data_IF_443819982691
#
_entry.id   IF_443819982691
#
_cell.length_a   1.000
_cell.length_b   1.000
_cell.length_c   1.000
_cell.angle_alpha   90.00
_cell.angle_beta   90.00
_cell.angle_gamma   90.00
#
_symmetry.space_group_name_H-M   'P 1'
#
loop_
_entity.id
_entity.type
_entity.pdbx_description
1 polymer ?
#
# COMPACT_ATOMS: atom_id res chain seq x y z
N UNK A 1 26.35 0.47 1.53
CA UNK A 1 25.82 0.89 2.44
C UNK A 1 25.20 0.22 3.36
N UNK A 2 24.59 1.05 4.42
CA UNK A 2 23.66 0.30 5.44
C UNK A 2 22.18 0.11 4.82
N UNK A 3 21.65 -0.93 4.55
CA UNK A 3 20.76 -1.85 4.22
C UNK A 3 21.00 -2.38 2.87
N UNK A 4 22.30 -2.50 2.08
CA UNK A 4 23.08 -3.07 0.99
C UNK A 4 23.16 -4.65 1.58
N UNK A 5 22.49 -5.24 0.09
CA UNK A 5 22.91 -6.64 0.18
C UNK A 5 23.62 -6.83 -0.52
N UNK A 6 25.12 -7.87 0.43
CA UNK A 6 26.17 -8.47 0.19
C UNK A 6 26.20 -9.70 0.07
N UNK A 7 26.74 -10.43 -0.72
CA UNK A 7 26.76 -12.20 -1.17
C UNK A 7 28.16 -11.91 -1.09
N UNK A 8 28.43 -13.20 -0.08
CA UNK A 8 29.95 -13.84 0.26
C UNK A 8 29.72 -15.08 -0.34
N UNK A 9 30.87 -15.41 -0.88
CA UNK A 9 31.40 -16.80 -1.37
C UNK A 9 32.52 -17.24 -0.35
N UNK A 10 32.21 -18.36 0.13
CA UNK A 10 33.32 -19.79 0.38
C UNK A 10 33.99 -20.52 -0.50
N UNK A 11 35.15 -20.90 -0.44
CA UNK A 11 35.90 -21.69 -1.32
C UNK A 11 36.64 -22.63 -0.62
N UNK A 12 36.63 -24.14 -0.72
CA UNK A 12 38.02 -24.24 0.33
C UNK A 12 38.65 -25.43 -1.29
N UNK A 13 39.82 -25.70 -0.47
CA UNK A 13 40.71 -27.08 -1.39
C UNK A 13 41.41 -28.21 -0.10
N UNK A 14 41.25 -29.45 -0.97
CA UNK A 14 42.04 -29.95 -0.37
C UNK A 14 43.39 -30.03 0.05
N UNK A 15 44.15 -31.22 0.33
CA UNK A 15 45.61 -31.02 0.73
C UNK A 15 46.39 -30.68 -0.74
N UNK A 16 45.93 -30.60 -1.81
CA UNK A 16 46.60 -31.34 -3.04
C UNK A 16 46.39 -29.88 -4.32
N UNK A 17 45.54 -28.69 -3.11
CA UNK A 17 44.92 -27.97 -3.97
C UNK A 17 43.99 -27.97 -4.69
N UNK A 18 43.41 -29.21 -5.09
CA UNK A 18 41.76 -29.47 -5.89
C UNK A 18 40.54 -28.74 -4.99
N UNK A 19 39.72 -27.76 -5.87
CA UNK A 19 38.66 -27.58 -5.32
C UNK A 19 37.71 -28.24 -4.63
N UNK A 20 36.93 -28.00 -3.51
CA UNK A 20 35.66 -28.64 -2.72
C UNK A 20 34.58 -27.74 -3.29
N UNK A 21 33.75 -29.12 -4.09
CA UNK A 21 32.87 -28.57 -4.34
C UNK A 21 31.53 -29.05 -3.10
N UNK A 22 29.95 -28.59 -3.09
CA UNK A 22 28.62 -28.57 -2.52
C UNK A 22 29.61 -27.85 -0.93
N UNK A 23 30.20 -27.21 -1.00
CA UNK A 23 30.40 -26.75 0.63
C UNK A 23 29.01 -26.04 1.31
N UNK A 24 28.44 -26.22 2.44
CA UNK A 24 27.56 -25.29 3.15
C UNK A 24 28.38 -25.24 4.69
N UNK A 25 29.40 -23.82 4.06
CA UNK A 25 29.51 -23.62 5.68
C UNK A 25 28.59 -23.03 6.34
N UNK A 26 29.10 -22.87 7.64
CA UNK A 26 27.77 -21.56 8.60
C UNK A 26 28.51 -20.54 8.61
N UNK A 27 27.64 -19.33 8.67
CA UNK A 27 28.15 -18.29 8.27
C UNK A 27 27.70 -17.18 9.47
N UNK A 28 28.50 -16.32 10.26
CA UNK A 28 28.38 -15.10 11.10
C UNK A 28 28.85 -14.26 11.11
N UNK A 29 29.03 -13.31 11.55
CA UNK A 29 29.32 -11.88 11.81
C UNK A 29 29.46 -10.96 12.93
N UNK A 30 30.02 -10.08 13.33
CA UNK A 30 30.46 -8.89 14.12
C UNK A 30 31.22 -8.30 13.64
N UNK A 31 31.41 -6.82 14.53
CA UNK A 31 30.37 -6.21 15.74
C UNK A 31 29.55 -5.83 15.10
N UNK A 32 28.10 -5.33 15.85
CA UNK A 32 27.41 -4.80 14.69
C UNK A 32 25.80 -5.68 14.69
N UNK A 33 25.08 -4.61 14.47
CA UNK A 33 23.57 -5.08 13.93
C UNK A 33 23.82 -5.77 12.87
N UNK A 34 22.63 -6.57 12.33
CA UNK A 34 22.25 -7.21 11.00
C UNK A 34 21.40 -8.40 10.67
N UNK A 35 21.62 -9.15 9.23
CA UNK A 35 21.34 -10.29 8.87
C UNK A 35 22.17 -11.32 8.01
N UNK A 36 22.75 -12.05 8.38
CA UNK A 36 23.04 -13.22 7.44
C UNK A 36 22.73 -14.45 7.32
N UNK A 37 21.85 -14.69 5.85
CA UNK A 37 21.43 -16.18 5.38
C UNK A 37 22.64 -16.92 5.24
N UNK A 38 22.08 -18.17 5.48
CA UNK A 38 22.78 -19.89 5.35
C UNK A 38 23.62 -19.48 4.07
N UNK A 39 23.05 -18.58 2.63
CA UNK A 39 23.82 -18.34 1.49
C UNK A 39 24.83 -17.48 1.32
N UNK A 40 24.95 -16.94 2.84
CA UNK A 40 26.60 -16.09 2.72
C UNK A 40 25.84 -14.49 2.19
N UNK A 41 24.53 -14.48 2.56
CA UNK A 41 23.68 -13.33 1.85
C UNK A 41 23.46 -12.47 3.10
N UNK A 42 24.51 -11.28 3.37
CA UNK A 42 24.45 -10.30 4.58
C UNK A 42 23.97 -9.17 3.87
N UNK A 43 23.00 -8.42 5.31
CA UNK A 43 22.68 -7.33 5.74
C UNK A 43 23.04 -6.85 6.95
N UNK A 44 23.82 -5.42 6.75
CA UNK A 44 23.94 -4.38 8.17
C UNK A 44 22.94 -4.00 8.76
N UNK A 45 22.39 -3.46 9.16
CA UNK A 45 21.55 -2.63 9.51
C UNK A 45 22.00 -1.40 10.51
N UNK A 46 23.31 -1.19 10.83
CA UNK A 46 24.40 -0.14 10.86
C UNK A 46 25.01 0.39 10.43
N UNK A 47 25.91 1.41 10.64
CA UNK A 47 27.02 1.89 10.21
C UNK A 47 28.12 1.17 10.61
N UNK A 48 29.39 1.05 9.98
CA UNK A 48 30.68 0.28 10.87
C UNK A 48 31.42 -0.50 9.75
N UNK A 49 31.89 -1.44 10.59
CA UNK A 49 33.41 -2.34 10.14
C UNK A 49 32.63 -4.10 10.31
N UNK A 50 32.27 -4.45 9.74
CA UNK A 50 31.85 -5.95 9.59
C UNK A 50 32.87 -6.43 9.69
N UNK A 51 33.52 -7.98 10.20
CA UNK A 51 33.72 -9.57 9.96
C UNK A 51 32.51 -10.14 9.67
N UNK A 52 32.88 -10.85 8.68
CA UNK A 52 31.79 -11.90 8.10
C UNK A 52 32.91 -13.13 8.01
N UNK A 53 32.42 -14.34 9.02
CA UNK A 53 33.15 -15.10 9.03
C UNK A 53 32.13 -16.89 8.19
N UNK A 54 33.14 -17.39 7.41
CA UNK A 54 32.36 -18.28 6.99
C UNK A 54 33.25 -19.98 7.86
N UNK A 55 32.29 -20.62 8.73
CA UNK A 55 32.91 -21.66 8.80
C UNK A 55 32.52 -23.47 8.86
N UNK A 56 33.67 -23.84 8.66
CA UNK A 56 33.60 -25.89 7.99
C UNK A 56 33.99 -26.29 8.62
N UNK A 57 33.54 -27.68 9.30
CA UNK A 57 34.78 -28.59 10.13
C UNK A 57 35.53 -28.16 10.84
N UNK A 58 35.86 -26.88 11.81
CA UNK A 58 36.50 -26.82 12.10
C UNK A 58 37.88 -25.85 11.90
N UNK A 59 37.67 -25.46 10.44
CA UNK A 59 38.14 -24.28 9.93
C UNK A 59 36.99 -23.30 9.32
N UNK A 60 38.09 -22.10 9.53
CA UNK A 60 37.77 -20.56 9.23
C UNK A 60 38.16 -19.86 8.21
N UNK A 61 36.96 -19.25 7.61
CA UNK A 61 37.83 -17.69 6.79
C UNK A 61 36.95 -16.75 7.11
N UNK A 62 37.64 -15.33 6.90
CA UNK A 62 36.88 -14.52 7.06
C UNK A 62 37.21 -13.37 5.77
N UNK A 63 36.26 -12.24 5.68
CA UNK A 63 36.19 -11.40 4.95
C UNK A 63 35.72 -9.70 5.74
N UNK A 64 36.31 -8.77 5.65
CA UNK A 64 35.75 -7.71 5.88
C UNK A 64 35.11 -6.80 5.39
N UNK A 65 34.05 -6.16 5.50
CA UNK A 65 32.83 -5.13 4.85
C UNK A 65 32.85 -3.79 5.89
N UNK A 66 33.25 -2.46 5.17
CA UNK A 66 32.88 -1.47 5.46
C UNK A 66 31.55 -1.43 5.20
N UNK A 67 30.75 -0.50 6.26
CA UNK A 67 29.64 -0.24 5.98
C UNK A 67 29.04 1.25 6.21
N UNK A 68 29.00 2.07 5.14
CA UNK A 68 28.50 3.71 5.57
C UNK A 68 27.01 3.45 5.86
N UNK A 69 27.07 4.50 6.45
CA UNK A 69 25.40 5.41 6.52
C UNK A 69 24.48 5.14 5.19
N UNK A 70 22.89 5.10 5.03
CA UNK A 70 22.62 5.05 3.57
C UNK A 70 22.17 6.63 3.38
N UNK A 71 22.21 7.57 4.60
CA UNK A 71 21.81 9.05 4.46
C UNK A 71 21.02 9.42 3.39
N UNK A 72 19.66 8.94 3.59
CA UNK A 72 18.46 9.30 2.73
C UNK A 72 17.75 9.95 3.42
N UNK A 73 17.73 10.60 4.54
CA UNK A 73 16.56 11.79 5.03
C UNK A 73 16.95 13.22 4.26
N UNK A 74 15.59 13.58 4.24
CA UNK A 74 15.27 14.80 3.54
C UNK A 74 14.07 15.34 4.43
N UNK A 75 13.99 16.50 4.19
CA UNK A 75 12.21 17.10 4.89
C UNK A 75 11.54 16.94 4.56
N UNK A 76 10.28 16.90 4.28
CA UNK A 76 9.09 16.90 3.51
C UNK A 76 8.73 18.25 3.74
N UNK A 77 7.56 18.70 3.23
CA UNK A 77 6.97 20.12 3.43
C UNK A 77 5.95 20.36 2.68
N UNK A 78 4.54 20.55 3.73
CA UNK A 78 3.54 21.09 3.17
C UNK A 78 3.32 22.46 2.33
N UNK A 79 2.74 22.15 0.92
CA UNK A 79 3.18 22.95 -0.03
C UNK A 79 1.86 23.78 0.13
N UNK A 80 0.51 22.63 0.27
CA UNK A 80 -0.76 23.21 0.44
C UNK A 80 -1.72 22.56 1.05
N UNK A 81 -2.56 22.54 1.50
CA UNK A 81 -3.83 21.66 2.01
C UNK A 81 -5.32 22.36 1.64
N UNK A 82 -6.24 21.17 2.27
CA UNK A 82 -8.09 21.11 2.18
C UNK A 82 -8.10 20.92 3.40
N UNK A 83 -8.38 21.31 4.60
CA UNK A 83 -8.40 20.71 5.99
C UNK A 83 -10.12 20.13 5.66
N UNK A 84 -10.70 19.46 6.46
CA UNK A 84 -11.87 19.37 7.11
C UNK A 84 -12.06 19.27 8.27
N UNK A 85 -13.19 20.16 8.57
CA UNK A 85 -13.34 20.37 10.15
C UNK A 85 -15.00 19.45 10.62
N UNK A 86 -15.89 19.13 9.44
CA UNK A 86 -17.33 18.45 10.07
C UNK A 86 -17.23 17.40 9.95
N UNK A 87 -16.25 16.57 9.03
CA UNK A 87 -16.45 14.98 8.82
C UNK A 87 -15.46 14.46 8.48
N UNK A 88 -14.84 13.55 9.01
CA UNK A 88 -13.72 12.54 8.20
C UNK A 88 -13.49 12.78 6.72
N UNK A 89 -12.75 11.99 6.25
CA UNK A 89 -12.08 12.06 5.12
C UNK A 89 -11.41 10.30 4.90
N UNK A 90 -11.79 9.93 3.36
CA UNK A 90 -11.29 8.64 2.91
C UNK A 90 -10.34 8.82 2.11
N UNK A 91 -10.22 8.46 0.54
CA UNK A 91 -9.32 8.78 0.12
C UNK A 91 -9.18 9.69 -1.07
N UNK A 92 -7.72 9.86 -1.64
CA UNK A 92 -7.54 10.70 -2.87
C UNK A 92 -7.35 10.13 -4.06
N UNK A 93 -7.12 10.63 -4.80
CA UNK A 93 -6.91 10.81 -6.57
C UNK A 93 -6.73 11.64 -7.01
N UNK A 94 -5.79 11.67 -7.90
CA UNK A 94 -5.50 12.78 -8.72
C UNK A 94 -5.75 12.52 -10.46
N UNK A 95 -6.29 12.79 -10.88
CA UNK A 95 -6.46 12.81 -12.06
C UNK A 95 -4.92 12.94 -13.30
N UNK A 96 -4.98 11.89 -13.96
CA UNK A 96 -4.23 11.91 -14.92
C UNK A 96 -3.35 13.35 -15.86
N UNK A 97 -4.42 14.21 -15.75
CA UNK A 97 -3.25 15.76 -16.32
C UNK A 97 -2.65 16.31 -15.06
N UNK A 98 -2.78 16.01 -13.85
CA UNK A 98 -1.60 16.79 -12.80
C UNK A 98 -2.66 17.95 -12.35
N UNK A 99 -4.16 18.05 -12.71
CA UNK A 99 -4.39 19.38 -12.02
C UNK A 99 -5.46 19.29 -10.99
N UNK A 100 -6.11 18.19 -11.17
CA UNK A 100 -7.10 18.11 -10.92
C UNK A 100 -7.05 16.79 -9.52
N UNK A 101 -7.94 17.19 -8.53
CA UNK A 101 -7.84 15.86 -7.00
C UNK A 101 -9.07 15.99 -7.23
N UNK A 102 -9.53 14.85 -7.18
CA UNK A 102 -11.23 14.33 -6.62
C UNK A 102 -10.95 13.70 -5.07
N UNK A 103 -11.46 14.06 -4.03
CA UNK A 103 -11.34 13.96 -2.76
C UNK A 103 -12.89 13.70 -2.68
N UNK A 104 -12.86 12.60 -1.27
CA UNK A 104 -14.25 12.44 -1.04
C UNK A 104 -14.12 12.62 0.76
N UNK A 105 -15.62 12.39 1.19
CA UNK A 105 -15.70 12.86 2.50
C UNK A 105 -16.28 11.65 3.13
N UNK A 106 -15.97 10.80 4.17
CA UNK A 106 -16.50 9.87 4.98
C UNK A 106 -17.04 9.85 5.65
N UNK A 107 -18.55 9.35 6.38
CA UNK A 107 -19.06 9.19 7.70
C UNK A 107 -20.07 10.29 7.47
N UNK A 108 -21.37 10.32 6.18
CA UNK A 108 -22.12 11.51 6.60
C UNK A 108 -22.16 12.25 5.91
N UNK A 109 -21.36 12.76 4.69
CA UNK A 109 -21.08 13.72 4.06
C UNK A 109 -20.91 12.60 2.52
N UNK A 110 -22.28 13.22 1.61
CA UNK A 110 -22.44 11.92 0.45
C UNK A 110 -21.77 12.99 -0.57
N UNK A 111 -20.81 13.29 -0.44
CA UNK A 111 -20.03 14.47 -1.59
C UNK A 111 -18.87 14.03 -2.00
N UNK A 112 -18.23 13.92 -3.13
CA UNK A 112 -16.84 13.88 -3.80
C UNK A 112 -16.99 15.64 -4.27
N UNK A 113 -15.70 15.57 -3.79
CA UNK A 113 -15.13 17.21 -3.90
C UNK A 113 -14.30 17.15 -5.28
N UNK A 114 -14.00 17.93 -6.15
CA UNK A 114 -13.11 18.47 -7.13
C UNK A 114 -12.39 18.92 -6.66
N UNK A 115 -10.87 19.18 -7.08
CA UNK A 115 -9.99 20.18 -6.25
C UNK A 115 -9.35 20.63 -6.94
N UNK A 116 -8.92 21.77 -7.96
CA UNK A 116 -7.79 22.36 -8.08
C UNK A 116 -6.66 22.65 -8.23
N UNK A 117 -5.73 22.46 -8.68
CA UNK A 117 -4.35 21.99 -7.63
C UNK A 117 -3.78 22.54 -8.88
N UNK A 118 -3.99 23.38 -9.59
CA UNK A 118 -2.75 23.74 -11.15
C UNK A 118 -2.21 25.06 -10.26
N UNK A 119 -2.73 25.32 -8.79
CA UNK A 119 -1.78 25.79 -8.00
C UNK A 119 -1.59 25.23 -6.53
N UNK A 120 -0.62 24.23 -6.72
CA UNK A 120 -0.87 23.17 -5.37
C UNK A 120 -0.43 24.03 -3.90
N UNK A 121 0.12 25.29 -4.08
CA UNK A 121 -0.11 26.29 -2.88
C UNK A 121 -1.31 26.45 -2.19
N UNK A 122 -2.61 26.74 -3.49
CA UNK A 122 -3.81 27.56 -3.15
C UNK A 122 -4.84 25.89 -3.95
N UNK A 123 -5.17 25.33 -3.29
CA UNK A 123 -5.47 24.21 -3.59
C UNK A 123 -7.29 24.94 -3.59
N UNK A 124 -8.12 24.70 -4.64
CA UNK A 124 -9.65 25.50 -4.35
C UNK A 124 -10.45 24.40 -4.46
N UNK A 125 -11.52 24.01 -3.87
CA UNK A 125 -12.78 23.13 -4.12
C UNK A 125 -13.67 23.77 -5.35
N UNK A 126 -13.62 23.07 -6.02
CA UNK A 126 -14.67 23.95 -7.39
C UNK A 126 -16.18 23.36 -7.74
N UNK A 127 -16.12 22.21 -7.80
CA UNK A 127 -17.47 21.26 -7.63
C UNK A 127 -17.51 20.75 -6.61
N UNK A 128 -18.87 19.85 -6.13
CA UNK A 128 -19.13 18.42 -5.57
C UNK A 128 -19.83 17.59 -6.22
N UNK A 129 -19.54 15.98 -6.43
CA UNK A 129 -20.93 15.14 -6.92
C UNK A 129 -21.25 14.77 -5.98
N UNK A 130 -22.79 14.67 -5.70
CA UNK A 130 -23.53 14.45 -4.20
C UNK A 130 -23.93 12.96 -4.92
N UNK A 131 -23.69 11.98 -4.35
CA UNK A 131 -24.38 10.21 -4.07
C UNK A 131 -24.89 10.15 -2.84
N UNK A 132 -26.16 9.34 -3.18
CA UNK A 132 -27.04 8.49 -2.46
C UNK A 132 -26.33 7.38 -1.86
N UNK A 133 -25.29 7.47 -0.54
CA UNK A 133 -24.48 7.28 -0.22
C UNK A 133 -24.35 7.16 1.46
N UNK A 134 -24.30 6.68 2.66
CA UNK A 134 -23.44 6.73 3.66
C UNK A 134 -21.79 6.89 4.12
N UNK A 135 -21.23 5.98 3.14
CA UNK A 135 -20.29 6.28 2.95
C UNK A 135 -19.30 5.98 1.32
N UNK A 136 -18.35 7.23 0.81
CA UNK A 136 -17.42 6.91 -0.58
C UNK A 136 -16.56 6.01 0.33
N UNK A 137 -16.06 5.53 0.13
CA UNK A 137 -14.34 4.70 0.09
C UNK A 137 -13.58 5.09 -0.62
N UNK A 138 -13.46 4.53 -1.84
CA UNK A 138 -12.55 4.80 -2.83
C UNK A 138 -13.28 5.00 -4.29
N UNK A 139 -12.21 5.68 -5.04
CA UNK A 139 -12.38 6.73 -5.98
C UNK A 139 -10.97 6.43 -7.35
N UNK A 140 -11.33 6.33 -8.00
CA UNK A 140 -10.47 6.02 -9.83
C UNK A 140 -10.88 6.50 -10.96
N UNK A 141 -10.14 7.53 -11.68
CA UNK A 141 -10.42 7.80 -12.96
C UNK A 141 -9.29 5.99 -13.82
N UNK A 142 -9.91 6.08 -15.31
CA UNK A 142 -9.27 5.35 -15.97
C UNK A 142 -7.91 6.39 -16.46
N UNK A 143 -6.93 5.56 -17.06
CA UNK A 143 -5.57 6.18 -17.36
C UNK A 143 -5.77 7.48 -18.36
N UNK A 144 -6.75 7.28 -19.07
CA UNK A 144 -7.12 8.42 -20.35
C UNK A 144 -7.43 9.90 -19.12
N UNK A 145 -7.98 9.56 -17.91
CA UNK A 145 -8.71 10.53 -17.50
C UNK A 145 -10.39 10.32 -17.62
N UNK A 146 -10.78 10.28 -18.89
CA UNK A 146 -12.12 10.23 -19.51
C UNK A 146 -13.13 9.68 -18.00
N UNK A 147 -13.32 8.78 -17.39
CA UNK A 147 -14.36 8.42 -16.89
C UNK A 147 -13.64 8.45 -15.02
N UNK A 148 -14.69 8.56 -14.48
CA UNK A 148 -14.44 8.87 -13.01
C UNK A 148 -15.31 7.65 -12.29
N UNK A 149 -15.02 6.69 -11.57
CA UNK A 149 -15.70 5.66 -10.79
C UNK A 149 -15.39 5.92 -8.88
N UNK A 150 -16.68 6.30 -8.84
CA UNK A 150 -16.26 6.08 -7.06
C UNK A 150 -17.69 4.98 -6.29
N UNK A 151 -17.25 4.35 -5.61
CA UNK A 151 -17.86 3.51 -4.92
C UNK A 151 -19.12 4.01 -3.43
N UNK A 152 -19.81 3.02 -3.48
CA UNK A 152 -20.85 3.20 -2.41
C UNK A 152 -21.38 2.56 -1.87
N UNK A 153 -21.17 2.28 0.08
CA UNK A 153 -21.38 1.40 0.70
C UNK A 153 -22.54 2.24 1.73
N UNK A 154 -22.76 1.38 2.60
CA UNK A 154 -23.76 1.66 4.10
C UNK A 154 -24.77 2.35 3.75
N UNK A 155 -25.72 2.80 2.77
CA UNK A 155 -27.08 2.89 2.12
C UNK A 155 -27.62 2.53 2.84
N UNK A 156 -28.75 2.91 3.86
CA UNK A 156 -29.66 2.04 4.09
C UNK A 156 -30.91 1.75 3.68
N UNK A 157 -31.31 2.39 2.13
CA UNK A 157 -32.01 1.86 0.92
C UNK A 157 -31.41 0.60 -0.03
N UNK A 158 -29.73 0.38 0.54
CA UNK A 158 -29.05 -1.02 -0.08
C UNK A 158 -28.87 -0.39 -1.81
N UNK A 159 -28.88 1.10 -1.90
CA UNK A 159 -28.52 1.52 -3.74
C UNK A 159 -26.93 1.75 -3.51
N UNK A 160 -26.30 0.51 -3.12
CA UNK A 160 -24.64 0.73 -3.15
C UNK A 160 -24.07 0.50 -4.63
N UNK A 161 -22.73 0.23 -4.58
CA UNK A 161 -22.41 -0.15 -5.74
C UNK A 161 -21.37 0.96 -6.08
N UNK A 162 -21.47 1.16 -7.45
CA UNK A 162 -20.34 2.25 -7.96
C UNK A 162 -21.18 3.42 -8.93
N UNK A 163 -20.84 4.78 -8.94
CA UNK A 163 -21.16 5.59 -9.70
C UNK A 163 -19.79 5.95 -10.88
N UNK A 164 -20.49 6.19 -12.05
CA UNK A 164 -19.85 6.32 -12.71
C UNK A 164 -20.26 7.69 -13.70
N UNK A 165 -18.67 8.47 -13.61
CA UNK A 165 -19.00 10.14 -14.39
C UNK A 165 -18.13 9.66 -15.47
N UNK A 166 -18.43 10.37 -16.65
CA UNK A 166 -17.77 11.06 -17.56
C UNK A 166 -17.04 12.19 -16.75
N UNK A 167 -15.47 12.46 -17.89
CA UNK A 167 -14.63 14.00 -17.64
C UNK A 167 -14.29 14.53 -18.64
N UNK A 168 -15.82 15.01 -19.26
CA UNK A 168 -15.41 16.17 -20.22
C UNK A 168 -14.74 17.33 -20.21
N UNK A 169 -15.35 17.15 -19.02
CA UNK A 169 -14.28 19.11 -17.86
C UNK A 169 -13.99 18.08 -16.62
N UNK A 170 -12.75 17.83 -16.82
CA UNK A 170 -12.73 16.89 -15.27
C UNK A 170 -12.85 17.78 -14.06
N UNK A 171 -13.01 18.97 -14.02
CA UNK A 171 -13.21 20.14 -12.77
C UNK A 171 -14.81 19.92 -12.68
N UNK A 172 -15.54 19.10 -13.84
CA UNK A 172 -17.07 19.12 -13.43
C UNK A 172 -17.50 17.93 -13.77
N UNK A 173 -17.58 16.83 -12.84
CA UNK A 173 -17.97 15.66 -13.30
C UNK A 173 -19.08 14.96 -13.74
N UNK A 174 -19.34 14.40 -14.44
CA UNK A 174 -21.04 14.06 -15.03
C UNK A 174 -21.22 12.61 -14.57
N UNK A 175 -21.98 12.43 -13.97
CA UNK A 175 -22.91 11.03 -13.51
C UNK A 175 -23.96 10.79 -14.99
N UNK A 176 -23.29 9.54 -15.35
CA UNK A 176 -23.90 9.17 -16.25
C UNK A 176 -24.37 7.61 -16.19
N UNK A 177 -23.81 7.28 -15.08
CA UNK A 177 -24.47 5.50 -14.63
C UNK A 177 -24.19 5.44 -13.59
N UNK A 178 -24.88 4.27 -13.03
CA UNK A 178 -24.85 3.47 -11.76
C UNK A 178 -24.84 2.24 -11.87
N UNK A 179 -23.96 1.26 -11.22
CA UNK A 179 -24.11 0.05 -10.88
C UNK A 179 -24.46 -0.58 -9.70
N UNK A 180 -25.68 -1.59 -9.68
CA UNK A 180 -25.70 -1.97 -8.15
C UNK A 180 -26.15 -3.38 -8.41
N UNK A 181 -26.48 -4.07 -9.82
CA UNK A 181 -26.49 -5.40 -9.95
C UNK A 181 -25.66 -6.28 -8.62
N UNK A 182 -26.06 -7.06 -7.90
CA UNK A 182 -24.85 -8.32 -7.35
C UNK A 182 -24.40 -7.61 -6.50
N UNK A 183 -24.05 -6.34 -5.79
CA UNK A 183 -23.35 -4.90 -5.00
C UNK A 183 -23.57 -4.37 -4.45
N UNK A 184 -25.97 -4.94 -3.95
CA UNK A 184 -25.95 -3.64 -3.37
C UNK A 184 -25.96 -3.68 -1.59
N UNK A 185 -25.17 -4.91 -1.54
CA UNK A 185 -24.64 -4.65 0.22
C UNK A 185 -23.40 -3.82 0.36
N UNK A 186 -23.10 -3.18 -0.57
CA UNK A 186 -21.63 -2.30 -0.46
C UNK A 186 -20.86 -2.48 -1.63
N UNK A 187 -19.92 -1.79 -2.03
CA UNK A 187 -18.75 -1.56 -2.62
C UNK A 187 -17.67 -1.09 -1.82
N UNK A 188 -16.42 -1.64 -1.04
CA UNK A 188 -15.78 -0.96 -0.39
C UNK A 188 -14.30 -0.51 -1.69
N UNK A 189 -13.72 -0.98 -2.16
CA UNK A 189 -13.11 -0.57 -2.82
C UNK A 189 -13.49 -0.85 -4.52
N UNK A 190 -12.67 -0.26 -5.59
CA UNK A 190 -13.05 0.11 -7.03
C UNK A 190 -11.15 0.65 -8.22
N UNK A 191 -10.80 -0.55 -8.58
CA UNK A 191 -9.39 -0.45 -9.53
C UNK A 191 -10.32 -0.17 -11.12
N UNK A 192 -9.95 0.80 -11.74
CA UNK A 192 -10.30 0.74 -13.25
C UNK A 192 -8.99 0.71 -13.91
N UNK A 193 -9.09 -0.38 -14.90
CA UNK A 193 -7.90 -0.89 -15.93
C UNK A 193 -8.37 -0.70 -16.99
N UNK A 194 -7.43 -0.16 -17.95
CA UNK A 194 -7.26 -0.17 -19.51
C UNK A 194 -6.83 -1.42 -20.22
N UNK A 195 -7.00 -2.22 -20.83
CA UNK A 195 -6.05 -2.89 -21.76
C UNK A 195 -6.83 -3.02 -23.02
N UNK A 196 -5.53 -2.93 -23.83
CA UNK A 196 -5.57 -2.68 -25.66
C UNK A 196 -6.95 -3.94 -25.86
N UNK A 197 -6.47 -5.05 -25.69
CA UNK A 197 -7.10 -6.38 -25.85
C UNK A 197 -8.55 -6.64 -25.45
N UNK A 198 -9.09 -5.88 -24.47
CA UNK A 198 -10.39 -6.37 -23.90
C UNK A 198 -11.19 -4.60 -23.45
N UNK A 199 -10.37 -3.58 -23.74
CA UNK A 199 -11.03 -2.45 -23.16
C UNK A 199 -10.99 -1.85 -21.88
N UNK A 200 -11.85 -1.38 -21.26
CA UNK A 200 -11.81 -0.63 -19.92
C UNK A 200 -12.69 -1.31 -18.78
N UNK A 201 -12.25 -1.78 -17.68
CA UNK A 201 -12.86 -3.08 -16.43
C UNK A 201 -12.77 -1.89 -15.23
N UNK A 202 -13.72 -2.21 -14.42
CA UNK A 202 -14.22 -1.57 -12.99
C UNK A 202 -14.07 -3.26 -12.10
N UNK A 203 -12.75 -3.70 -11.74
CA UNK A 203 -12.76 -4.70 -10.72
C UNK A 203 -13.48 -4.09 -9.40
N UNK A 204 -14.28 -4.66 -8.56
CA UNK A 204 -14.60 -4.24 -7.28
C UNK A 204 -14.65 -5.14 -6.17
N UNK A 205 -14.51 -4.96 -4.61
CA UNK A 205 -15.18 -5.83 -3.95
C UNK A 205 -16.66 -5.63 -3.62
N UNK A 206 -17.06 -6.57 -2.48
CA UNK A 206 -18.20 -6.27 -2.86
C UNK A 206 -18.16 -7.10 -1.03
N UNK A 207 -19.34 -6.63 -0.59
CA UNK A 207 -19.27 -6.13 1.03
C UNK A 207 -19.92 -7.49 1.73
N UNK A 208 -21.31 -8.16 0.68
CA UNK A 208 -22.25 -9.08 0.95
C UNK A 208 -21.43 -10.18 1.05
N UNK A 209 -20.80 -10.21 -0.14
CA UNK A 209 -20.21 -12.01 -0.71
C UNK A 209 -18.66 -11.91 -0.47
N UNK A 210 -17.54 -10.96 0.16
CA UNK A 210 -16.81 -11.05 -0.15
C UNK A 210 -15.81 -11.40 -1.51
N UNK A 211 -16.35 -11.17 -2.54
CA UNK A 211 -15.93 -11.88 -3.88
C UNK A 211 -15.49 -10.25 -4.47
N UNK A 212 -14.36 -11.01 -5.46
CA UNK A 212 -14.01 -9.98 -6.76
C UNK A 212 -15.66 -9.70 -7.62
N UNK A 213 -15.78 -8.56 -8.20
CA UNK A 213 -16.81 -8.69 -9.43
C UNK A 213 -15.69 -7.81 -10.50
N UNK A 214 -15.88 -8.11 -11.34
CA UNK A 214 -15.61 -7.65 -12.58
C UNK A 214 -16.95 -6.87 -13.61
N UNK A 215 -16.53 -5.41 -13.88
CA UNK A 215 -17.19 -4.80 -15.06
C UNK A 215 -17.12 -4.02 -15.94
N UNK A 216 -17.78 -4.60 -16.98
CA UNK A 216 -17.01 -3.62 -18.31
C UNK A 216 -17.86 -2.58 -18.84
N UNK A 217 -17.36 -1.29 -18.51
CA UNK A 217 -17.45 0.02 -18.78
C UNK A 217 -16.84 0.35 -19.94
N UNK A 218 -16.65 -0.23 -21.33
CA UNK A 218 -16.32 0.20 -22.39
C UNK A 218 -17.28 1.37 -22.77
N UNK A 219 -18.76 0.87 -22.42
CA UNK A 219 -19.81 2.05 -22.91
C UNK A 219 -20.06 2.56 -21.18
N UNK A 220 -19.52 3.44 -20.65
CA UNK A 220 -19.73 3.79 -19.05
C UNK A 220 -21.10 4.40 -18.92
N UNK A 221 -22.35 4.63 -19.94
CA UNK A 221 -23.27 4.63 -19.89
C UNK A 221 -24.21 3.29 -19.44
N UNK A 222 -23.97 2.48 -19.93
CA UNK A 222 -24.41 0.85 -20.28
C UNK A 222 -23.44 -0.25 -18.88
N UNK A 223 -22.72 0.09 -17.80
CA UNK A 223 -22.02 -0.75 -17.03
C UNK A 223 -22.54 -2.33 -17.39
N UNK A 224 -21.75 -3.57 -17.24
CA UNK A 224 -22.11 -4.85 -17.00
C UNK A 224 -21.17 -5.76 -16.22
N UNK A 225 -21.86 -6.30 -15.63
CA UNK A 225 -20.80 -7.99 -15.25
C UNK A 225 -20.50 -8.61 -15.80
N UNK A 226 -19.41 -9.29 -16.09
CA UNK A 226 -18.61 -9.84 -16.82
C UNK A 226 -17.53 -11.41 -16.62
N UNK A 227 -17.66 -10.92 -15.21
CA UNK A 227 -16.68 -11.89 -14.17
C UNK A 227 -17.08 -11.81 -12.71
N UNK A 228 -16.39 -12.80 -12.19
CA UNK A 228 -16.57 -13.19 -10.66
C UNK A 228 -15.28 -13.85 -10.47
N UNK A 229 -14.57 -13.60 -9.23
CA UNK A 229 -13.74 -14.97 -8.14
C UNK A 229 -13.76 -14.64 -7.02
N UNK A 230 -13.56 -15.70 -6.61
CA UNK A 230 -13.36 -15.78 -4.98
C UNK A 230 -11.88 -16.82 -4.74
N UNK A 231 -11.84 -16.90 -3.38
CA UNK A 231 -10.92 -17.67 -2.64
C UNK A 231 -12.03 -19.17 -2.39
N UNK A 232 -11.39 -20.22 -2.20
CA UNK A 232 -12.29 -22.13 -2.12
C UNK A 232 -12.66 -21.24 -0.76
N UNK A 233 -12.66 -20.18 0.34
CA UNK A 233 -13.53 -20.54 1.55
C UNK A 233 -13.81 -19.06 1.99
N UNK A 234 -14.88 -19.08 1.57
CA UNK A 234 -15.65 -17.83 2.03
C UNK A 234 -16.31 -17.75 3.80
N UNK A 235 -15.21 -17.71 4.72
CA UNK A 235 -14.95 -17.20 6.08
C UNK A 235 -15.62 -15.57 6.12
N UNK A 236 -15.93 -15.16 7.67
CA UNK A 236 -16.12 -13.89 7.84
C UNK A 236 -14.21 -13.48 8.19
N UNK A 237 -13.89 -12.47 7.89
CA UNK A 237 -12.59 -11.88 8.05
C UNK A 237 -11.74 -12.62 5.99
N UNK A 238 -12.59 -12.91 5.49
CA UNK A 238 -11.94 -13.87 4.45
C UNK A 238 -12.70 -12.95 3.24
N UNK A 239 -12.87 -11.81 3.51
CA UNK A 239 -13.51 -10.43 2.23
C UNK A 239 -12.19 -10.29 1.33
N UNK A 240 -12.08 -9.98 0.15
CA UNK A 240 -11.85 -9.15 -0.67
C UNK A 240 -11.62 -7.82 0.00
N UNK A 241 -10.67 -7.08 0.01
CA UNK A 241 -10.54 -5.64 0.44
C UNK A 241 -10.13 -4.46 -0.45
N UNK A 242 -9.21 -4.91 -1.23
CA UNK A 242 -8.58 -3.66 -1.84
C UNK A 242 -7.95 -4.68 -3.25
N UNK A 243 -7.72 -3.87 -4.44
CA UNK A 243 -7.44 -4.13 -5.65
C UNK A 243 -6.09 -3.65 -6.45
N UNK A 244 -5.29 -3.99 -6.65
CA UNK A 244 -4.25 -3.42 -7.48
C UNK A 244 -4.11 -3.77 -9.21
N UNK A 245 -3.94 -3.36 -10.13
CA UNK A 245 -4.14 -3.92 -11.53
C UNK A 245 -3.01 -3.35 -12.51
N UNK A 246 -2.09 -4.27 -12.58
CA UNK A 246 -0.58 -3.78 -13.45
C UNK A 246 -0.63 -4.81 -14.24
N UNK A 247 -0.37 -4.60 -15.84
CA UNK A 247 -0.10 -5.55 -16.26
C UNK A 247 -0.63 -6.40 -16.65
N UNK A 248 -2.43 -6.87 -16.38
CA UNK A 248 -3.42 -7.35 -16.68
C UNK A 248 -3.20 -8.79 -15.64
N UNK A 249 -2.16 -8.47 -14.73
CA UNK A 249 -1.89 -9.07 -13.38
C UNK A 249 -2.95 -8.51 -12.29
N UNK A 250 -3.64 -8.80 -11.82
CA UNK A 250 -4.43 -8.17 -10.54
C UNK A 250 -3.98 -8.89 -9.41
N UNK A 251 -3.66 -7.67 -8.35
CA UNK A 251 -3.04 -7.91 -7.06
C UNK A 251 -4.18 -8.02 -5.95
N UNK A 252 -4.52 -8.54 -5.64
CA UNK A 252 -5.96 -8.72 -4.80
C UNK A 252 -5.36 -9.00 -3.08
N UNK A 253 -6.39 -7.74 -2.14
CA UNK A 253 -5.76 -8.12 -0.92
C UNK A 253 -7.28 -8.82 -0.29
N UNK A 254 -7.06 -9.90 0.31
CA UNK A 254 -7.55 -10.61 0.58
C UNK A 254 -8.01 -10.76 2.49
N UNK A 255 -7.73 -10.10 3.23
CA UNK A 255 -7.73 -9.71 4.46
C UNK A 255 -6.77 -11.15 4.68
N UNK A 256 -7.89 -11.98 6.30
CA UNK A 256 -6.81 -13.13 6.25
C UNK A 256 -6.72 -13.98 5.35
N UNK A 257 -6.93 -14.40 3.94
CA UNK A 257 -6.81 -14.95 3.06
C UNK A 257 -5.19 -14.68 2.64
N UNK A 258 -4.81 -13.53 2.61
CA UNK A 258 -3.64 -12.65 2.57
C UNK A 258 -3.80 -11.88 0.91
N UNK A 259 -2.29 -12.15 0.53
CA UNK A 259 -2.80 -11.56 -0.85
C UNK A 259 -2.63 -12.32 -1.95
N UNK A 260 -3.55 -12.29 -3.28
CA UNK A 260 -3.87 -13.50 -4.26
C UNK A 260 -3.83 -12.73 -5.00
N UNK A 261 -2.95 -13.06 -6.51
CA UNK A 261 -2.45 -12.87 -8.14
C UNK A 261 -3.30 -13.39 -8.81
N UNK A 262 -4.33 -12.46 -9.70
CA UNK A 262 -4.90 -13.18 -10.79
C UNK A 262 -4.32 -12.80 -11.87
N UNK A 263 -4.38 -13.35 -12.94
CA UNK A 263 -4.72 -13.46 -14.43
C UNK A 263 -5.75 -12.90 -14.77
N UNK A 264 -5.59 -11.41 -14.84
CA UNK A 264 -6.95 -10.69 -16.08
C UNK A 264 -6.78 -10.31 -16.87
N UNK A 265 -5.88 -10.97 -17.55
CA UNK A 265 -5.41 -10.68 -19.61
C UNK A 265 -4.03 -10.81 -19.67
N UNK A 266 -3.03 -11.00 -18.28
CA UNK A 266 -1.47 -10.82 -18.86
C UNK A 266 -1.41 -12.49 -19.67
N UNK A 267 -2.21 -13.45 -19.45
CA UNK A 267 -1.65 -14.60 -20.40
C UNK A 267 -1.17 -15.50 -19.81
N UNK A 268 -0.43 -15.69 -18.50
CA UNK A 268 0.57 -16.07 -17.56
C UNK A 268 -0.11 -17.13 -17.50
N UNK A 269 -1.79 -17.50 -17.40
CA UNK A 269 -2.73 -18.83 -17.12
C UNK A 269 -3.89 -18.62 -17.39
N UNK A 270 -3.91 -18.11 -18.68
CA UNK A 270 -4.64 -17.48 -19.80
C UNK A 270 -6.21 -17.00 -19.08
N UNK A 271 -6.19 -15.94 -18.30
CA UNK A 271 -7.33 -15.40 -17.60
C UNK A 271 -7.85 -14.25 -18.60
N UNK A 272 -8.57 -13.60 -18.13
CA UNK A 272 -9.27 -12.14 -18.90
C UNK A 272 -10.26 -11.93 -17.80
N UNK A 273 -10.94 -10.75 -18.13
CA UNK A 273 -11.70 -9.69 -17.00
C UNK A 273 -12.97 -10.21 -16.82
N UNK A 274 -13.62 -11.30 -17.76
CA UNK A 274 -14.37 -12.34 -17.98
C UNK A 274 -14.21 -13.61 -17.17
N UNK A 275 -12.90 -13.87 -17.28
CA UNK A 275 -12.10 -15.60 -16.14
C UNK A 275 -11.32 -15.26 -15.86
N UNK A 276 -11.31 -14.46 -14.96
CA UNK A 276 -9.71 -14.37 -13.47
C UNK A 276 -9.16 -15.76 -13.21
N UNK A 277 -8.04 -15.57 -13.23
CA UNK A 277 -7.51 -17.25 -13.25
C UNK A 277 -6.46 -17.02 -12.20
N UNK A 278 -6.30 -18.04 -11.18
CA UNK A 278 -5.52 -17.85 -10.11
C UNK A 278 -4.34 -18.26 -10.65
N UNK A 279 -2.66 -17.18 -10.35
CA UNK A 279 -1.59 -17.44 -10.39
C UNK A 279 -0.91 -17.95 -9.42
N UNK A 280 -0.72 -17.17 -8.07
CA UNK A 280 -0.18 -17.15 -6.82
C UNK A 280 -1.49 -16.94 -5.52
N UNK A 281 -1.04 -17.49 -4.51
CA UNK A 281 -1.46 -16.63 -3.51
C UNK A 281 -0.51 -16.81 -2.13
N UNK A 282 -0.25 -16.12 -1.33
CA UNK A 282 0.36 -15.65 -0.05
C UNK A 282 -0.39 -15.68 0.93
N UNK A 283 0.01 -16.44 2.13
CA UNK A 283 -0.81 -16.23 3.36
C UNK A 283 0.92 -16.16 4.17
N UNK A 284 0.61 -14.77 5.14
CA UNK A 284 1.33 -14.96 7.03
C UNK A 284 1.02 -15.24 7.89
N UNK A 285 1.63 -15.61 9.16
CA UNK A 285 1.34 -15.69 9.96
C UNK A 285 0.49 -14.57 11.03
N UNK A 286 -0.94 -14.55 10.79
CA UNK A 286 -1.95 -14.04 11.28
C UNK A 286 -2.00 -14.04 12.92
N UNK A 287 -1.80 -15.00 13.61
CA UNK A 287 -1.79 -15.57 14.65
C UNK A 287 -0.72 -14.91 15.88
N UNK A 288 0.48 -14.77 14.82
CA UNK A 288 1.27 -13.73 15.57
C UNK A 288 0.85 -12.07 15.58
N UNK A 289 0.42 -11.53 14.45
CA UNK A 289 0.17 -10.34 14.86
C UNK A 289 -1.35 -10.29 15.67
N UNK A 290 -2.10 -11.52 16.10
CA UNK A 290 -3.28 -11.52 16.76
C UNK A 290 -2.38 -11.32 18.05
N UNK A 291 -1.44 -12.31 18.69
CA UNK A 291 -0.79 -11.87 20.28
C UNK A 291 -0.36 -10.64 20.12
N UNK A 292 0.25 -10.23 19.81
CA UNK A 292 1.18 -8.76 19.39
C UNK A 292 0.42 -7.69 19.70
N UNK A 293 -0.93 -7.46 19.43
CA UNK A 293 -1.96 -6.68 19.32
C UNK A 293 -2.78 -7.07 20.78
N UNK A 294 -2.91 -8.12 21.15
CA UNK A 294 -3.64 -8.27 22.54
C UNK A 294 -2.70 -8.17 23.35
N UNK A 295 -1.21 -8.06 23.27
CA UNK A 295 0.08 -7.96 24.59
C UNK A 295 0.24 -6.58 24.45
N UNK A 296 -0.29 -5.47 23.60
CA UNK A 296 -0.17 -4.19 23.35
C UNK A 296 -1.54 -3.11 23.89
N UNK A 297 -2.54 -3.58 23.11
CA UNK A 297 -3.65 -3.09 23.41
C UNK A 297 -5.04 -3.86 23.92
N UNK A 298 -4.72 -5.01 24.47
CA UNK A 298 -5.91 -5.96 24.59
C UNK A 298 -6.48 -7.17 23.09
N UNK A 299 -7.51 -7.61 23.72
CA UNK A 299 -7.84 -8.26 22.29
C UNK A 299 -7.97 -7.36 21.04
N UNK A 300 -7.46 -7.77 20.33
CA UNK A 300 -7.48 -6.36 19.17
C UNK A 300 -8.46 -7.43 17.86
N UNK A 301 -8.61 -7.00 17.06
CA UNK A 301 -9.51 -7.18 15.93
C UNK A 301 -8.65 -7.34 14.66
N UNK A 302 -8.39 -8.56 14.38
CA UNK A 302 -7.32 -8.05 12.89
C UNK A 302 -7.90 -8.18 11.59
N UNK A 303 -7.97 -7.33 10.62
CA UNK A 303 -8.60 -7.41 9.38
C UNK A 303 -7.19 -7.84 8.62
N UNK A 304 -5.99 -8.03 8.54
CA UNK A 304 -5.29 -8.25 7.92
C UNK A 304 -4.57 -7.72 6.52
N UNK A 305 -4.08 -8.23 5.66
CA UNK A 305 -3.87 -7.89 4.18
C UNK A 305 -4.81 -6.73 3.57
N UNK A 306 -4.64 -5.40 3.77
CA UNK A 306 -5.33 -3.99 3.48
C UNK A 306 -4.54 -3.90 1.96
N UNK A 307 -3.89 -4.01 0.80
CA UNK A 307 -3.40 -2.62 -0.16
C UNK A 307 -2.29 -3.87 -0.45
N UNK A 308 -1.86 -4.39 -1.84
CA UNK A 308 -0.86 -4.71 -2.34
C UNK A 308 -0.28 -4.02 -3.89
N UNK A 309 0.28 -3.47 -3.87
CA UNK A 309 0.66 -2.49 -4.80
C UNK A 309 2.37 -3.46 -5.62
N UNK A 310 2.08 -3.87 -6.63
CA UNK A 310 3.80 -4.11 -7.37
C UNK A 310 4.27 -2.91 -7.68
N UNK A 311 5.90 -3.23 -7.68
CA UNK A 311 6.83 -2.39 -7.94
C UNK A 311 7.99 -3.64 -8.92
N UNK A 312 8.17 -3.32 -9.66
CA UNK A 312 9.61 -4.09 -10.64
C UNK A 312 9.13 -5.85 -10.15
N UNK A 313 10.21 -6.32 -9.05
CA UNK A 313 10.21 -7.86 -8.49
C UNK A 313 9.81 -8.00 -7.37
N UNK A 314 8.93 -7.16 -7.27
CA UNK A 314 8.54 -6.69 -5.18
C UNK A 314 6.89 -6.41 -5.22
N UNK A 315 6.15 -6.86 -4.62
CA UNK A 315 4.69 -6.88 -3.98
C UNK A 315 4.94 -6.07 -2.46
N UNK A 316 4.17 -5.03 -2.24
CA UNK A 316 4.47 -4.07 -1.09
C UNK A 316 3.00 -4.30 -0.45
N UNK A 317 2.80 -5.40 0.25
CA UNK A 317 2.02 -5.82 1.13
C UNK A 317 1.56 -5.27 2.38
N UNK A 318 0.72 -4.59 2.43
CA UNK A 318 0.25 -3.30 3.98
C UNK A 318 -0.67 -4.37 4.48
N UNK A 319 -0.45 -4.23 6.03
CA UNK A 319 -1.71 -4.82 7.23
C UNK A 319 -2.73 -3.76 7.74
N UNK A 320 -3.47 -4.13 7.77
CA UNK A 320 -4.29 -2.96 8.40
C UNK A 320 -4.96 -3.83 9.64
N UNK A 321 -4.76 -3.17 10.74
CA UNK A 321 -4.99 -4.04 12.33
C UNK A 321 -5.42 -3.34 13.22
N UNK A 322 -6.14 -2.85 13.86
CA UNK A 322 -7.23 -2.32 14.43
C UNK A 322 -7.65 -3.07 16.71
N UNK A 323 -7.45 -2.14 17.33
CA UNK A 323 -7.83 -2.98 18.83
C UNK A 323 -9.67 -3.01 18.52
N UNK A 324 -10.05 -3.65 19.48
CA UNK A 324 -11.80 -4.19 19.15
C UNK A 324 -12.27 -2.40 19.13
N UNK A 325 -12.26 -1.94 20.27
CA UNK A 325 -12.62 -0.67 20.10
C UNK A 325 -12.44 0.49 19.20
N UNK A 326 -11.40 0.41 17.97
CA UNK A 326 -10.97 1.66 17.13
C UNK A 326 -11.85 1.79 16.27
N UNK A 327 -13.13 0.91 15.63
CA UNK A 327 -13.89 1.24 14.94
C UNK A 327 -15.18 2.61 15.90
N UNK A 328 -15.70 2.16 16.95
CA UNK A 328 -16.29 2.74 17.74
C UNK A 328 -15.85 4.27 18.07
N UNK A 329 -14.44 4.01 18.34
CA UNK A 329 -13.44 5.51 18.58
C UNK A 329 -13.41 6.41 17.14
N UNK A 330 -13.30 5.74 16.36
CA UNK A 330 -13.09 6.25 15.00
C UNK A 330 -14.73 7.17 14.39
N UNK A 331 -15.49 6.12 14.57
CA UNK A 331 -16.99 6.38 14.04
C UNK A 331 -17.30 7.77 15.28
N UNK A 332 -17.00 7.98 16.67
CA UNK A 332 -17.49 9.23 17.72
C UNK A 332 -16.55 9.84 17.60
N UNK A 333 -15.17 10.30 16.64
CA UNK A 333 -14.20 11.53 16.72
C UNK A 333 -13.53 11.31 17.93
N UNK A 334 -13.11 10.12 18.48
CA UNK A 334 -11.82 9.77 19.37
C UNK A 334 -10.70 9.22 18.88
N UNK A 335 -9.33 9.93 19.51
CA UNK A 335 -8.11 9.31 19.32
C UNK A 335 -8.37 7.34 19.36
N UNK A 336 -7.76 6.88 17.88
CA UNK A 336 -7.82 5.56 17.59
C UNK A 336 -6.26 5.24 17.18
N UNK A 337 -5.83 3.91 17.46
CA UNK A 337 -4.68 3.57 17.48
C UNK A 337 -4.63 1.84 15.96
N UNK A 338 -4.13 2.48 14.90
CA UNK A 338 -3.86 0.95 14.21
C UNK A 338 -2.65 0.64 14.49
N UNK A 339 -2.47 -0.40 13.93
CA UNK A 339 -1.29 -1.77 14.13
C UNK A 339 -1.00 -2.02 12.37
N UNK A 340 -0.01 -2.93 12.41
CA UNK A 340 -0.05 -3.84 10.93
C UNK A 340 1.69 -3.06 10.58
N UNK A 341 1.95 -4.77 9.36
CA UNK A 341 3.51 -4.06 8.64
C UNK A 341 2.98 -3.88 7.52
N UNK A 342 4.27 -3.45 6.70
CA UNK A 342 4.19 -3.33 5.83
C UNK A 342 5.21 -4.73 5.17
N UNK A 343 4.57 -6.13 4.11
CA UNK A 343 5.67 -6.96 3.78
C UNK A 343 6.38 -6.65 2.65
N UNK A 344 7.40 -6.91 2.34
CA UNK A 344 8.00 -6.88 0.82
C UNK A 344 8.16 -8.19 0.08
N UNK A 345 7.18 -8.93 -0.57
CA UNK A 345 7.12 -10.17 -1.25
C UNK A 345 8.22 -10.06 -2.68
N UNK A 346 9.47 -10.86 -2.69
CA UNK A 346 9.84 -11.30 -3.83
C UNK A 346 8.58 -12.14 -4.40
N UNK A 347 9.03 -11.45 -5.82
CA UNK A 347 7.97 -11.97 -6.99
C UNK A 347 8.68 -12.63 -8.32
N UNK A 348 9.79 -12.36 -7.91
CA UNK A 348 10.84 -13.10 -9.35
C UNK A 348 10.32 -14.47 -9.75
N UNK A 349 10.20 -15.50 -8.88
CA UNK A 349 8.90 -16.44 -9.45
C UNK A 349 7.71 -15.79 -8.83
N UNK A 350 6.53 -15.77 -10.13
CA UNK A 350 5.16 -14.90 -9.31
C UNK A 350 4.79 -16.08 -9.24
N UNK A 351 4.67 -17.46 -9.95
CA UNK A 351 4.33 -18.34 -8.71
C UNK A 351 4.22 -18.66 -7.68
N UNK A 352 5.64 -18.57 -6.75
CA UNK A 352 5.73 -18.41 -5.52
C UNK A 352 6.20 -17.47 -5.04
N UNK A 353 5.57 -16.69 -4.49
CA UNK A 353 6.17 -15.00 -3.75
C UNK A 353 6.39 -15.68 -2.20
N UNK A 354 7.53 -14.46 -2.22
CA UNK A 354 8.94 -15.05 -0.55
C UNK A 354 8.62 -13.75 0.03
N UNK A 355 8.38 -13.48 1.29
CA UNK A 355 8.38 -12.23 2.02
C UNK A 355 9.67 -12.29 2.26
N UNK A 356 10.79 -11.43 1.71
CA UNK A 356 12.41 -11.18 1.90
C UNK A 356 12.53 -9.86 2.94
N UNK A 357 11.57 -8.97 3.13
CA UNK A 357 11.96 -7.64 3.87
C UNK A 357 10.22 -7.01 4.46
N UNK A 358 10.87 -6.23 5.61
CA UNK A 358 9.39 -6.32 6.38
C UNK A 358 9.28 -4.54 6.77
N UNK A 359 8.59 -3.76 7.21
CA UNK A 359 8.38 -2.30 7.75
C UNK A 359 7.35 -2.49 9.09
N UNK A 360 7.84 -2.00 10.07
CA UNK A 360 6.63 -2.45 11.15
C UNK A 360 6.63 -0.67 11.67
N UNK A 361 5.47 -0.06 11.79
CA UNK A 361 5.50 1.54 11.90
C UNK A 361 5.56 1.44 13.63
N UNK A 362 6.09 2.44 14.47
CA UNK A 362 6.21 2.79 15.87
C UNK A 362 4.76 2.67 16.50
N UNK A 363 4.36 3.80 15.60
CA UNK A 363 3.12 3.87 16.45
C UNK A 363 1.95 3.98 15.53
N UNK A 364 1.60 3.09 14.03
CA UNK A 364 0.70 2.89 13.90
C UNK A 364 0.70 2.09 12.70
N UNK A 365 -0.26 1.56 12.18
CA UNK A 365 -0.35 0.82 10.91
C UNK A 365 0.19 1.49 9.62
N UNK A 366 -0.08 0.17 8.55
CA UNK A 366 0.07 0.58 6.75
C UNK A 366 -0.75 0.48 6.16
N UNK A 367 -1.69 1.97 5.99
CA UNK A 367 -2.82 1.87 4.92
C UNK A 367 -2.40 1.75 3.35
N UNK A 368 -2.16 2.95 2.38
CA UNK A 368 -2.19 2.54 1.28
C UNK A 368 -0.72 3.00 0.52
N UNK A 369 0.14 2.51 -0.02
CA UNK A 369 1.13 2.62 -0.44
C UNK A 369 1.37 2.79 -1.88
N UNK A 370 2.47 3.90 -2.43
CA UNK A 370 2.68 4.33 -3.37
C UNK A 370 3.81 4.37 -3.90
N UNK A 371 4.38 3.86 -5.27
CA UNK A 371 5.43 3.46 -5.27
C UNK A 371 6.12 4.83 -6.74
N UNK A 372 6.99 5.34 -6.48
CA UNK A 372 7.47 6.36 -8.04
C UNK A 372 8.79 6.19 -7.66
N UNK A 373 9.37 5.50 -8.83
CA UNK A 373 10.77 5.34 -8.63
C UNK A 373 11.43 4.51 -7.99
N UNK A 374 12.33 5.16 -6.98
CA UNK A 374 13.12 4.30 -5.82
C UNK A 374 12.88 4.66 -4.58
N UNK A 375 11.52 5.51 -4.51
CA UNK A 375 10.73 5.72 -3.40
C UNK A 375 9.13 5.30 -3.29
N UNK A 376 8.86 4.58 -2.04
CA UNK A 376 7.61 4.11 -1.38
C UNK A 376 6.97 5.06 -0.59
N UNK A 377 5.76 5.41 -1.03
CA UNK A 377 5.12 6.35 -0.38
C UNK A 377 4.21 5.78 0.79
N UNK A 378 3.97 6.04 1.69
CA UNK A 378 2.84 5.31 2.89
C UNK A 378 2.04 6.42 3.77
N UNK A 379 0.53 6.17 4.16
CA UNK A 379 -0.36 6.65 5.02
C UNK A 379 0.28 5.33 5.70
N UNK A 380 0.54 6.11 6.84
CA UNK A 380 0.59 4.64 7.98
C UNK A 380 -0.59 5.08 9.39
N UNK A 381 -1.50 5.56 9.16
CA UNK A 381 -2.22 5.76 10.53
C UNK A 381 -1.77 6.54 11.12
N UNK A 382 -1.80 6.28 12.62
CA UNK A 382 -1.20 7.55 13.54
C UNK A 382 0.29 8.04 13.02
N UNK A 383 0.94 7.02 13.00
CA UNK A 383 2.66 7.41 12.37
C UNK A 383 2.61 8.40 11.26
N UNK A 384 1.96 9.28 10.64
CA UNK A 384 1.56 10.31 10.10
C UNK A 384 1.94 9.37 8.56
N UNK A 385 2.65 10.61 6.95
CA UNK A 385 3.13 10.05 6.12
C UNK A 385 4.27 9.91 6.47
N UNK A 386 4.90 8.71 5.60
CA UNK A 386 6.05 8.16 5.58
C UNK A 386 6.78 7.92 3.82
N UNK A 387 7.73 8.49 3.76
CA UNK A 387 8.85 7.93 2.77
C UNK A 387 9.83 7.32 2.44
N UNK A 388 9.96 6.00 1.82
CA UNK A 388 11.17 5.24 1.85
C UNK A 388 12.00 5.22 0.75
N UNK A 389 13.24 4.69 0.99
CA UNK A 389 13.89 4.38 -0.07
C UNK A 389 13.90 2.89 -0.28
N UNK A 390 13.10 2.69 -1.11
CA UNK A 390 12.97 1.22 -1.59
C UNK A 390 14.07 0.91 -3.08
N UNK A 391 15.12 1.79 -3.04
CA UNK A 391 16.30 1.17 -4.10
C UNK A 391 17.07 0.14 -3.80
N UNK A 392 17.98 -0.84 -4.53
CA UNK A 392 18.60 -1.82 -4.38
C UNK A 392 17.78 -3.18 -4.29
N UNK A 393 18.31 -4.29 -3.64
CA UNK A 393 17.88 -5.36 -3.13
C UNK A 393 17.22 -5.13 -1.74
N UNK A 394 15.83 -5.26 -1.69
CA UNK A 394 15.34 -5.25 0.13
C UNK A 394 15.56 -6.48 0.98
N UNK A 395 15.80 -6.77 1.67
CA UNK A 395 16.32 -7.69 2.89
C UNK A 395 15.87 -7.31 4.03
N UNK A 396 14.95 -8.32 5.04
CA UNK A 396 15.04 -7.93 6.47
C UNK A 396 14.37 -6.71 6.89
N UNK A 397 14.58 -6.50 7.79
CA UNK A 397 14.14 -5.54 8.83
C UNK A 397 14.74 -3.99 7.90
N UNK A 398 13.50 -3.09 7.44
CA UNK A 398 13.83 -1.94 6.69
C UNK A 398 14.21 -0.77 7.78
N UNK A 399 13.60 -0.60 8.55
CA UNK A 399 13.27 0.05 9.72
C UNK A 399 14.97 0.27 10.26
N UNK A 400 15.26 -0.48 10.39
CA UNK A 400 16.75 -0.74 11.26
C UNK A 400 17.30 -0.33 9.72
N UNK A 401 17.58 -0.23 8.78
CA UNK A 401 18.42 0.29 7.56
C UNK A 401 18.41 1.61 7.34
N UNK A 402 17.66 2.45 8.01
CA UNK A 402 17.55 3.70 7.67
C UNK A 402 17.57 4.27 6.65
N UNK A 403 16.45 3.48 6.03
CA UNK A 403 15.62 3.50 4.24
C UNK A 403 14.69 5.07 4.74
N UNK A 404 13.99 5.30 6.03
CA UNK A 404 13.51 6.41 6.10
C UNK A 404 13.36 7.64 5.58
N UNK A 405 12.97 7.82 4.25
CA UNK A 405 13.36 9.32 3.87
C UNK A 405 13.06 10.27 4.41
N UNK A 406 11.37 10.17 4.34
CA UNK A 406 10.84 11.45 5.27
C UNK A 406 9.58 10.96 6.09
N UNK A 407 9.40 11.58 7.27
CA UNK A 407 8.01 11.18 8.11
C UNK A 407 7.79 12.87 8.42
N UNK A 408 6.37 12.73 8.39
CA UNK A 408 5.56 13.90 9.08
C UNK A 408 4.10 13.33 9.25
N UNK A 409 3.70 14.27 9.84
CA UNK A 409 1.90 14.08 10.47
C UNK A 409 1.58 15.25 10.01
N UNK A 410 0.62 14.64 8.66
CA UNK A 410 -0.52 15.76 8.43
C UNK A 410 -1.38 16.10 8.88
N UNK A 411 -1.46 16.92 9.72
CA UNK A 411 -2.23 17.23 10.88
C UNK A 411 -2.78 18.79 11.31
N UNK A 412 -3.88 19.29 11.58
CA UNK A 412 -4.65 21.06 11.67
C UNK A 412 -5.31 20.85 12.87
N UNK A 413 -4.61 22.17 13.41
CA UNK A 413 -5.70 22.17 14.56
C UNK A 413 -6.96 22.47 14.59
N UNK A 414 -7.57 22.89 13.30
CA UNK A 414 -8.87 22.88 12.66
C UNK A 414 -9.48 21.47 12.19
N UNK A 415 -8.95 20.55 11.96
CA UNK A 415 -9.40 19.02 11.62
C UNK A 415 -10.72 18.50 12.41
N UNK A 416 -10.95 17.55 11.43
CA UNK A 416 -12.04 16.80 12.08
C UNK A 416 -11.90 16.63 13.52
N UNK A 417 -10.47 15.71 14.00
CA UNK A 417 -10.17 15.40 15.15
C UNK A 417 -8.31 16.13 15.03
N UNK A 418 -8.56 17.54 15.60
CA UNK A 418 -7.34 18.08 16.00
C UNK A 418 -5.89 17.73 16.17
N UNK A 419 -5.32 17.68 15.34
CA UNK A 419 -3.63 17.56 15.96
C UNK A 419 -3.71 16.27 15.81
N UNK A 420 -4.67 14.93 15.74
CA UNK A 420 -4.80 13.77 15.70
C UNK A 420 -4.38 12.95 13.91
N UNK A 421 -3.25 12.59 13.83
CA UNK A 421 -2.58 11.95 12.33
C UNK A 421 -3.57 10.28 12.55
N UNK A 422 -4.46 10.79 11.12
CA UNK A 422 -4.60 9.30 10.75
C UNK A 422 -4.69 8.98 9.62
N UNK A 423 -3.71 8.83 9.17
CA UNK A 423 -3.15 8.98 7.17
C UNK A 423 -3.38 7.72 6.92
N UNK A 424 -3.65 7.57 5.35
CA UNK A 424 -4.82 6.62 4.64
C UNK A 424 -4.21 6.73 3.31
N UNK A 425 -4.56 7.41 2.56
CA UNK A 425 -4.15 7.57 0.78
C UNK A 425 -3.39 8.32 0.78
N UNK A 426 -2.50 7.84 -0.18
CA UNK A 426 -1.30 8.61 -0.65
C UNK A 426 -1.44 8.13 -2.66
N UNK A 427 -1.14 9.50 -3.19
CA UNK A 427 -1.06 9.53 -5.03
C UNK A 427 0.06 10.10 -5.14
N UNK A 428 1.00 9.83 -5.96
CA UNK A 428 2.48 10.90 -6.09
C UNK A 428 2.28 11.04 -7.66
N UNK A 429 2.38 12.73 -8.29
CA UNK A 429 2.53 12.84 -9.41
C UNK A 429 3.53 14.19 -9.21
N UNK A 430 4.23 14.27 -10.24
CA UNK A 430 5.26 15.76 -10.66
C UNK A 430 5.89 16.11 -9.27
N UNK A 431 6.28 15.18 -8.57
CA UNK A 431 7.22 14.89 -7.17
C UNK A 431 6.46 15.68 -6.20
N UNK A 432 5.53 16.03 -6.04
CA UNK A 432 4.24 15.81 -5.17
C UNK A 432 3.37 15.04 -4.74
N UNK A 433 3.49 14.32 -3.46
CA UNK A 433 2.50 13.41 -2.70
C UNK A 433 1.31 14.46 -2.45
N UNK A 434 -0.12 13.74 -2.67
CA UNK A 434 -1.13 14.58 -2.61
C UNK A 434 -1.48 13.71 -1.48
N UNK A 435 -1.78 13.85 -0.30
CA UNK A 435 -1.71 13.03 1.46
C UNK A 435 -3.12 12.83 1.76
N UNK A 436 -4.14 12.32 1.80
CA UNK A 436 -4.82 12.10 2.73
C UNK A 436 -4.92 11.60 4.05
N UNK A 437 -5.46 12.64 4.92
CA UNK A 437 -5.49 12.55 6.04
C UNK A 437 -7.34 11.89 6.97
N UNK A 438 -7.41 10.96 7.59
CA UNK A 438 -8.94 10.74 7.24
C UNK A 438 -9.68 11.89 8.43
N UNK A 439 -8.54 12.49 9.40
CA UNK A 439 -8.97 13.48 10.95
C UNK A 439 -8.77 14.53 10.39
N UNK A 440 -7.95 15.49 9.61
CA UNK A 440 -7.73 16.42 8.72
C UNK A 440 -7.93 16.74 7.65
N UNK A 441 -7.70 15.96 6.64
CA UNK A 441 -7.95 16.49 4.95
C UNK A 441 -7.03 16.27 4.28
N UNK A 442 -7.09 16.94 2.96
CA UNK A 442 -5.95 17.13 1.81
C UNK A 442 -5.00 17.50 2.46
N UNK A 443 -3.41 16.94 2.10
CA UNK A 443 -2.53 17.89 2.36
C UNK A 443 -1.84 17.33 1.30
N UNK A 444 -0.95 18.64 0.50
CA UNK A 444 0.06 18.18 -1.10
C UNK A 444 0.88 18.75 -0.43
N UNK A 445 2.23 17.55 -0.22
CA UNK A 445 3.61 17.32 0.20
C UNK A 445 4.83 17.30 -0.61
N UNK A 446 5.58 17.83 -0.37
CA UNK A 446 7.23 17.75 -1.54
C UNK A 446 7.63 17.23 -0.62
N UNK A 447 8.72 16.44 -0.91
CA UNK A 447 9.85 15.83 -0.43
C UNK A 447 10.91 16.93 -0.61
N UNK A 448 11.55 17.58 0.04
CA UNK A 448 12.78 18.78 -0.32
C UNK A 448 13.98 17.58 -1.21
N UNK A 449 15.27 18.55 -1.49
CA UNK A 449 16.49 18.07 -2.24
C UNK A 449 17.10 17.61 -0.49
N UNK A 450 17.51 16.43 -0.59
CA UNK A 450 18.83 16.08 0.47
C UNK A 450 19.12 17.02 1.21
N UNK A 451 19.46 16.70 2.58
CA UNK A 451 20.19 17.57 3.69
C UNK A 451 21.40 17.03 3.94
N UNK A 452 22.63 17.31 4.13
CA UNK A 452 23.62 16.64 4.71
C UNK A 452 23.59 16.48 5.99
N UNK A 453 22.98 18.05 6.74
CA UNK A 453 23.04 18.30 8.06
C UNK A 453 22.21 17.49 8.79
N UNK A 454 20.88 16.93 7.95
CA UNK A 454 20.24 16.32 9.38
C UNK A 454 20.59 15.02 9.63
N UNK A 455 20.60 15.01 11.06
CA UNK A 455 20.73 14.08 11.75
C UNK A 455 19.84 12.54 11.25
N UNK A 456 19.41 11.14 11.41
CA UNK A 456 18.89 10.80 11.57
C UNK A 456 17.25 10.78 12.87
N UNK A 457 16.32 10.54 12.66
CA UNK A 457 15.63 10.64 13.71
C UNK A 457 16.13 9.66 14.91
N UNK A 458 16.39 10.17 15.93
CA UNK A 458 16.81 9.66 17.33
C UNK A 458 15.55 8.53 17.12
N UNK A 459 15.89 7.10 17.76
CA UNK A 459 14.91 5.76 17.92
C UNK A 459 13.81 6.03 19.15
#
# INVERSE_FOLDING_TARGET
RQGDVVRFSAAASDAAGRGILGLAPAWSFGPGDGHIGGDGTFVAYEPGVYTVTAALGGRSATATVSVKRRGVRRPATVVGSVVRKAFPTSEVWLHPNGRVVFFFNDMGCYVIDTIDVRDPAKPIVVDSVQANTRLVNDIMTDSAGTVLVFTREGAADRKNGIVICTLEDPLHPKVVAEFTEGVTAGVHSAFIYTQPKYGTHVYLTNDGTGELHVVDINDPARPKEVGRWKTPRADYGRSLHDIDVQDGLLYASWWHDGMVVLDVGNGVKGGSPSKPELVSQFKYDLDSLYRQVAETSGPGFIRGTHTAWRHKNYIFVADEVFGLDAGDALFKGQPSRAYGRLHVLDVSDLAHPKEVAWYEPEYGGVHNVWVAGDTLYMGAYNAGFLAFDVSGELRGDLRAQGRIMAQMNPTDPQGFLPNSPMTWGVVVKNGLAYVNDFNNGLFIVRLEPRREDLQPAVP
#
